data_IF_050209705764
#
_entry.id   IF_050209705764
#
_cell.length_a   1.000
_cell.length_b   1.000
_cell.length_c   1.000
_cell.angle_alpha   90.00
_cell.angle_beta   90.00
_cell.angle_gamma   90.00
#
_symmetry.space_group_name_H-M   'P 1'
#
loop_
_entity.id
_entity.type
_entity.pdbx_description
1 polymer ?
#
# COMPACT_ATOMS: atom_id res chain seq x y z
N UNK A 1 8.38 -9.61 5.34
CA UNK A 1 6.45 -9.02 4.91
C UNK A 1 6.13 -7.97 5.77
N UNK A 2 5.93 -8.22 7.05
CA UNK A 2 5.58 -6.87 8.14
C UNK A 2 6.43 -5.94 7.95
N UNK A 3 7.77 -5.84 8.16
CA UNK A 3 8.51 -4.66 7.86
C UNK A 3 8.56 -4.09 6.16
N UNK A 4 8.22 -4.50 5.27
CA UNK A 4 7.90 -3.93 3.77
C UNK A 4 6.95 -2.85 3.98
N UNK A 5 5.67 -3.71 5.08
CA UNK A 5 4.32 -2.66 5.33
C UNK A 5 4.76 -1.67 5.76
N UNK A 6 4.99 -1.99 7.13
CA UNK A 6 5.76 -0.84 7.90
C UNK A 6 6.63 0.37 7.34
N UNK A 7 7.52 -0.24 6.24
CA UNK A 7 8.32 0.77 5.42
C UNK A 7 7.03 1.25 4.25
N UNK A 8 6.91 0.91 3.70
CA UNK A 8 5.53 1.50 2.82
C UNK A 8 4.66 2.62 3.80
N UNK A 9 4.20 1.75 4.47
CA UNK A 9 3.23 3.03 5.93
C UNK A 9 3.93 4.21 6.16
N UNK A 10 4.78 4.04 7.09
CA UNK A 10 5.97 4.80 7.65
C UNK A 10 6.40 6.14 6.35
N UNK A 11 6.49 5.70 5.33
CA UNK A 11 6.99 6.68 4.14
C UNK A 11 5.85 7.16 3.48
N UNK A 12 4.17 6.61 3.91
CA UNK A 12 3.10 7.49 3.79
C UNK A 12 2.97 8.46 5.02
N UNK A 13 2.79 7.84 6.16
CA UNK A 13 2.62 8.71 6.85
C UNK A 13 3.45 10.42 7.19
N UNK A 14 4.74 9.93 6.44
CA UNK A 14 5.51 11.03 6.63
C UNK A 14 5.39 12.24 5.54
N UNK A 15 4.21 11.73 4.22
CA UNK A 15 4.09 12.35 3.38
C UNK A 15 2.69 13.08 3.77
N UNK A 16 1.37 12.45 4.62
CA UNK A 16 0.10 13.36 4.98
C UNK A 16 -0.19 12.78 6.33
N UNK A 17 -0.93 13.98 6.78
CA UNK A 17 -1.48 14.27 8.01
C UNK A 17 -2.55 13.50 8.19
N UNK A 18 -2.24 11.98 8.37
CA UNK A 18 -2.62 11.04 8.32
C UNK A 18 -3.29 10.45 9.24
N UNK A 19 -5.45 10.70 9.42
CA UNK A 19 -5.58 9.76 10.53
C UNK A 19 -5.57 8.45 11.21
N UNK A 20 -5.13 8.22 12.24
CA UNK A 20 -4.70 6.61 12.96
C UNK A 20 -5.87 5.90 12.82
N UNK A 21 -7.25 6.12 12.57
CA UNK A 21 -8.18 5.28 11.91
C UNK A 21 -7.91 5.04 10.55
N UNK A 22 -7.51 5.45 9.61
CA UNK A 22 -7.18 5.85 8.17
C UNK A 22 -5.70 4.45 7.74
N UNK A 23 -4.65 4.91 8.92
CA UNK A 23 -3.52 4.00 9.06
C UNK A 23 -3.77 2.72 9.30
N UNK A 24 -4.52 2.61 10.22
CA UNK A 24 -4.92 1.10 10.87
C UNK A 24 -5.71 0.39 9.82
N UNK A 25 -6.63 0.77 9.42
CA UNK A 25 -7.11 0.49 7.94
C UNK A 25 -6.09 0.13 6.69
N UNK A 26 -5.68 1.12 6.51
CA UNK A 26 -4.42 0.95 5.10
C UNK A 26 -3.53 -0.10 5.73
N UNK A 27 -3.01 -0.15 7.01
CA UNK A 27 -2.14 -1.38 7.09
C UNK A 27 -2.57 -2.94 7.50
N UNK A 28 -4.04 -2.69 7.51
CA UNK A 28 -4.34 -4.12 7.21
C UNK A 28 -4.87 -4.79 5.84
N UNK A 29 -5.48 -3.60 5.01
CA UNK A 29 -5.38 -4.05 3.16
C UNK A 29 -4.11 -4.29 2.67
N UNK A 30 -2.81 -3.13 2.86
CA UNK A 30 -2.00 -3.57 2.39
C UNK A 30 -0.88 -4.60 2.99
N UNK A 31 -0.78 -5.05 4.39
CA UNK A 31 -0.70 -6.62 4.86
C UNK A 31 -1.41 -7.90 3.76
N UNK A 32 -3.04 -7.73 3.33
CA UNK A 32 -3.44 -8.65 2.83
C UNK A 32 -3.40 -8.94 1.36
N UNK A 33 -2.64 -7.57 0.99
CA UNK A 33 -2.09 -7.62 -0.48
C UNK A 33 -0.67 -8.13 -0.70
N UNK A 34 -0.17 -7.37 0.30
CA UNK A 34 1.67 -8.21 0.05
C UNK A 34 1.39 -10.05 0.66
N UNK A 35 0.62 -10.22 1.00
CA UNK A 35 0.35 -11.45 1.70
C UNK A 35 -0.17 -12.52 0.17
N UNK A 36 -1.22 -11.94 -0.59
CA UNK A 36 -1.27 -12.20 -1.63
C UNK A 36 -0.36 -12.75 -3.08
N UNK A 37 0.52 -11.70 -2.64
CA UNK A 37 1.95 -11.56 -3.77
C UNK A 37 2.79 -12.55 -3.34
N UNK A 38 3.00 -12.87 -2.23
CA UNK A 38 4.03 -13.74 -1.67
C UNK A 38 3.14 -15.00 -2.24
N UNK A 39 1.97 -15.12 -1.58
CA UNK A 39 1.15 -16.72 -2.18
C UNK A 39 1.61 -16.84 -3.63
N UNK A 40 1.59 -15.62 -4.23
CA UNK A 40 1.26 -16.01 -5.89
C UNK A 40 3.22 -16.39 -6.16
N UNK A 41 3.99 -15.98 -5.35
CA UNK A 41 5.42 -16.09 -6.00
C UNK A 41 5.96 -14.79 -6.26
N UNK A 42 5.98 -13.82 -5.62
CA UNK A 42 6.11 -12.39 -5.43
C UNK A 42 7.16 -12.48 -3.89
N UNK A 43 8.64 -12.86 -4.19
CA UNK A 43 9.31 -12.72 -2.96
C UNK A 43 10.61 -12.05 -3.04
N UNK A 44 10.49 -11.28 -4.19
CA UNK A 44 11.12 -9.26 -4.40
C UNK A 44 11.04 -8.72 -3.12
N UNK A 45 11.36 -8.24 -2.78
CA UNK A 45 11.46 -7.41 -1.46
C UNK A 45 11.39 -5.76 -2.14
N UNK A 46 12.25 -5.98 -3.20
CA UNK A 46 12.13 -4.51 -3.91
C UNK A 46 10.72 -4.37 -4.49
N UNK A 47 10.52 -5.61 -5.51
CA UNK A 47 8.73 -5.54 -6.21
C UNK A 47 7.94 -5.19 -5.01
N UNK A 48 7.77 -6.01 -4.15
CA UNK A 48 6.90 -6.17 -3.00
C UNK A 48 6.73 -4.59 -2.59
N UNK A 49 7.80 -3.88 -2.02
CA UNK A 49 7.83 -2.21 -1.45
C UNK A 49 7.28 -1.15 -2.98
N UNK A 50 7.03 -1.40 -4.00
CA UNK A 50 6.45 -0.87 -5.25
C UNK A 50 5.41 -1.31 -5.29
N UNK A 51 5.11 -2.36 -5.81
CA UNK A 51 3.65 -2.92 -5.27
C UNK A 51 2.84 -2.13 -3.98
N UNK A 52 3.19 -2.47 -2.68
CA UNK A 52 2.95 -1.75 -1.92
C UNK A 52 2.75 -0.31 -1.46
N UNK A 53 3.60 0.69 -2.49
CA UNK A 53 3.54 2.10 -2.78
C UNK A 53 2.18 2.39 -3.85
N UNK A 54 2.43 1.65 -4.81
CA UNK A 54 1.36 1.60 -5.74
C UNK A 54 -0.42 1.97 -5.06
N UNK A 55 -0.14 0.47 -4.38
CA UNK A 55 -1.70 0.23 -3.62
C UNK A 55 -1.96 1.36 -3.30
N UNK A 56 -0.92 1.62 -1.43
CA UNK A 56 -1.18 2.74 -0.86
C UNK A 56 -1.50 4.27 -2.04
N UNK A 57 -1.16 4.56 -3.25
CA UNK A 57 -1.32 5.63 -3.99
C UNK A 57 -2.80 5.51 -4.24
N UNK A 58 -3.24 4.06 -4.99
CA UNK A 58 -4.55 4.12 -5.36
C UNK A 58 -5.61 4.12 -4.07
N UNK A 59 -5.27 3.30 -3.21
CA UNK A 59 -6.02 3.52 -1.66
C UNK A 59 -6.52 5.19 -1.56
N UNK A 60 -5.10 6.08 -1.49
CA UNK A 60 -5.78 7.26 -0.56
C UNK A 60 -6.04 8.42 -1.57
N UNK A 61 -5.44 8.34 -2.64
CA UNK A 61 -5.85 9.16 -4.03
C UNK A 61 -7.39 9.26 -4.77
N UNK A 62 -7.56 8.01 -4.34
CA UNK A 62 -8.47 7.44 -5.45
C UNK A 62 -8.10 6.87 -6.82
N UNK A 63 -8.70 6.42 -7.37
CA UNK A 63 -8.35 6.00 -8.80
C UNK A 63 -8.13 7.53 -9.39
N UNK A 64 -7.09 8.13 -9.99
CA UNK A 64 -7.25 9.11 -11.04
C UNK A 64 -7.87 9.86 -11.33
N UNK A 65 -8.75 10.89 -11.09
CA UNK A 65 -9.86 11.38 -11.65
C UNK A 65 -9.33 11.37 -13.47
N UNK A 66 -8.42 11.00 -13.94
CA UNK A 66 -7.96 11.02 -15.35
C UNK A 66 -8.49 9.89 -16.21
N UNK A 67 -8.53 8.44 -15.21
CA UNK A 67 -9.02 7.59 -15.62
C UNK A 67 -10.07 7.25 -14.62
N UNK A 68 -11.07 7.75 -14.64
CA UNK A 68 -12.38 7.33 -14.31
C UNK A 68 -13.09 7.11 -16.03
N UNK A 69 -13.16 5.65 -15.70
CA UNK A 69 -13.92 4.83 -16.98
C UNK A 69 -14.36 5.43 -17.47
N UNK A 70 -15.15 5.66 -18.94
CA UNK A 70 -15.54 5.42 -19.58
C UNK A 70 -16.89 6.48 -19.74
#
# INVERSE_FOLDING_TARGET
>A
MKEIVEQALGAYELIGEMDVALVAQSREKIARYIDKLASAGHKDPHQLMEYARAYLKELHEGPDPRFTGC
#
